data_IF_359204893760
#
_entry.id   IF_359204893760
#
_cell.length_a   1.000
_cell.length_b   1.000
_cell.length_c   1.000
_cell.angle_alpha   90.00
_cell.angle_beta   90.00
_cell.angle_gamma   90.00
#
_symmetry.space_group_name_H-M   'P 1'
#
loop_
_entity.id
_entity.type
_entity.pdbx_description
1 polymer ?
#
# COMPACT_ATOMS: atom_id res chain seq x y z
N UNK A 1 14.67 -56.65 21.50
CA UNK A 1 15.36 -55.45 22.54
C UNK A 1 15.43 -54.47 21.58
N UNK A 2 14.05 -54.02 21.74
CA UNK A 2 13.89 -52.17 21.16
C UNK A 2 13.86 -50.55 22.10
N UNK A 3 15.39 -50.22 21.39
CA UNK A 3 15.63 -49.21 22.66
C UNK A 3 15.02 -48.16 22.58
N UNK A 4 14.33 -47.44 23.57
CA UNK A 4 13.62 -46.42 23.72
C UNK A 4 14.40 -45.44 23.80
N UNK A 5 13.99 -43.86 22.62
CA UNK A 5 15.27 -42.65 22.48
C UNK A 5 14.02 -41.96 23.07
N UNK A 6 14.53 -41.60 24.02
CA UNK A 6 13.86 -40.80 25.25
C UNK A 6 14.43 -39.05 24.81
N UNK A 7 13.74 -38.49 23.71
CA UNK A 7 13.52 -37.37 23.05
C UNK A 7 13.55 -36.14 24.35
N UNK A 8 14.59 -35.66 24.40
CA UNK A 8 14.40 -34.47 25.83
C UNK A 8 14.22 -33.23 24.66
N UNK A 9 12.75 -32.46 25.26
CA UNK A 9 12.60 -31.75 24.56
C UNK A 9 12.97 -30.18 25.61
N UNK A 10 13.83 -29.68 25.46
CA UNK A 10 14.38 -28.39 26.43
C UNK A 10 13.60 -27.03 25.63
N UNK A 11 12.23 -27.04 26.82
CA UNK A 11 11.39 -25.59 26.06
C UNK A 11 12.28 -24.83 27.33
N UNK A 12 13.64 -23.82 26.73
CA UNK A 12 14.04 -22.79 27.21
C UNK A 12 13.28 -21.89 26.38
N UNK A 13 12.02 -21.78 27.11
CA UNK A 13 11.03 -20.29 26.99
C UNK A 13 11.80 -19.06 28.50
N UNK A 14 12.81 -19.19 27.34
CA UNK A 14 13.43 -17.65 27.60
C UNK A 14 12.28 -16.36 27.08
N UNK A 15 11.74 -15.89 28.34
CA UNK A 15 11.01 -14.55 27.98
C UNK A 15 11.81 -13.58 27.08
N UNK A 16 12.31 -13.59 25.64
CA UNK A 16 12.58 -12.76 25.32
C UNK A 16 11.86 -11.26 25.40
N UNK A 17 12.79 -10.01 26.00
CA UNK A 17 11.92 -8.75 26.38
C UNK A 17 11.03 -8.70 25.08
N UNK A 18 10.07 -8.55 25.84
CA UNK A 18 8.84 -7.99 24.72
C UNK A 18 9.51 -6.87 23.75
N UNK A 19 9.27 -6.65 22.27
CA UNK A 19 9.76 -5.93 21.78
C UNK A 19 9.22 -4.42 21.81
N UNK A 20 8.47 -4.39 22.19
CA UNK A 20 7.60 -2.88 23.13
C UNK A 20 8.47 -1.93 23.44
N UNK A 21 9.10 -2.93 24.67
CA UNK A 21 9.94 -2.44 25.85
C UNK A 21 11.06 -1.85 25.36
N UNK A 22 11.93 -2.03 24.47
CA UNK A 22 12.98 -1.71 24.03
C UNK A 22 13.42 -0.58 24.25
N UNK A 23 14.26 0.03 24.53
CA UNK A 23 14.37 1.74 24.44
C UNK A 23 15.46 1.96 23.27
N UNK A 24 14.52 3.01 23.00
CA UNK A 24 15.10 3.30 21.64
C UNK A 24 16.94 3.75 21.69
N UNK A 25 17.00 4.40 22.59
CA UNK A 25 18.18 4.78 22.83
C UNK A 25 19.66 3.92 22.96
N UNK A 26 19.12 2.72 22.97
CA UNK A 26 20.19 1.61 22.57
C UNK A 26 20.25 0.73 21.76
N UNK A 27 18.94 1.15 20.43
CA UNK A 27 18.69 0.70 19.28
C UNK A 27 19.82 1.51 18.43
N UNK A 28 20.72 1.08 17.19
CA UNK A 28 20.95 2.01 16.29
C UNK A 28 19.76 1.89 15.18
N UNK A 29 18.89 2.95 14.90
CA UNK A 29 17.94 3.10 13.79
C UNK A 29 18.23 3.34 12.77
N UNK A 30 19.80 3.67 12.05
CA UNK A 30 20.64 3.75 11.20
C UNK A 30 20.65 2.39 10.24
N UNK A 31 20.96 1.25 11.62
CA UNK A 31 21.04 0.18 11.21
C UNK A 31 19.69 -0.75 10.67
N UNK A 32 18.65 -0.82 9.31
CA UNK A 32 18.10 -1.92 8.38
C UNK A 32 17.94 -2.51 9.16
N UNK A 33 18.75 -3.53 9.37
CA UNK A 33 19.15 -4.90 9.99
C UNK A 33 18.75 -5.21 11.01
N UNK A 34 18.63 -3.73 12.00
CA UNK A 34 18.36 -4.20 13.77
C UNK A 34 17.01 -3.55 13.60
N UNK A 35 16.36 -2.52 12.69
CA UNK A 35 15.00 -2.33 12.59
C UNK A 35 14.34 -3.35 12.12
N UNK A 36 14.65 -4.49 11.26
CA UNK A 36 13.56 -5.47 10.51
C UNK A 36 14.12 -6.29 11.84
N UNK A 37 14.87 -6.88 12.51
CA UNK A 37 14.92 -7.42 13.81
C UNK A 37 13.56 -7.32 14.64
N UNK A 38 13.58 -5.88 15.02
CA UNK A 38 12.71 -5.31 16.04
C UNK A 38 11.11 -5.70 15.36
N UNK A 39 11.19 -5.21 14.23
CA UNK A 39 10.05 -5.38 13.69
C UNK A 39 9.40 -6.41 13.48
N UNK A 40 10.12 -7.96 13.06
CA UNK A 40 9.69 -9.26 13.34
C UNK A 40 8.97 -9.92 14.35
N UNK A 41 9.83 -9.35 15.69
CA UNK A 41 9.19 -9.35 17.10
C UNK A 41 7.89 -9.33 16.95
N UNK A 42 7.44 -7.73 16.36
CA UNK A 42 6.20 -7.02 17.01
C UNK A 42 5.26 -7.62 15.81
N UNK A 43 3.93 -7.70 16.19
CA UNK A 43 2.81 -7.91 15.30
C UNK A 43 2.39 -7.32 13.85
N UNK A 44 1.87 -7.81 12.87
CA UNK A 44 1.94 -7.36 12.10
C UNK A 44 1.75 -5.54 11.71
N UNK A 45 0.65 -5.44 12.46
CA UNK A 45 0.14 -3.96 12.51
C UNK A 45 1.17 -3.10 13.39
N UNK A 46 2.09 -3.22 14.36
CA UNK A 46 3.16 -2.86 15.38
C UNK A 46 3.77 -2.56 14.29
N UNK A 47 4.78 -3.57 14.02
CA UNK A 47 5.94 -3.91 13.14
C UNK A 47 5.55 -2.75 11.95
N UNK A 48 4.90 -2.50 11.36
CA UNK A 48 4.06 -1.54 10.20
C UNK A 48 4.12 -0.17 10.97
N UNK A 49 3.82 0.21 12.17
CA UNK A 49 3.71 1.44 12.97
C UNK A 49 4.86 1.72 13.06
N UNK A 50 5.61 0.76 13.52
CA UNK A 50 7.30 0.92 14.13
C UNK A 50 8.61 1.20 12.90
N UNK A 51 7.98 0.81 11.88
CA UNK A 51 8.70 1.08 10.46
C UNK A 51 8.34 2.34 9.95
N UNK A 52 7.30 3.03 10.16
CA UNK A 52 6.61 4.03 9.77
C UNK A 52 7.60 5.19 10.78
N UNK A 53 7.33 4.58 11.98
CA UNK A 53 8.29 5.86 12.93
C UNK A 53 9.93 5.61 12.25
N UNK A 54 10.05 4.54 12.09
CA UNK A 54 11.78 5.11 12.05
C UNK A 54 12.13 5.62 10.53
N UNK A 55 11.12 5.76 9.34
CA UNK A 55 11.18 5.69 8.19
C UNK A 55 10.75 7.64 7.93
N UNK A 56 9.72 7.92 8.65
CA UNK A 56 9.05 8.94 8.66
C UNK A 56 9.15 10.12 9.44
N UNK A 57 9.58 9.56 11.15
CA UNK A 57 9.45 10.45 12.07
C UNK A 57 10.74 10.70 13.05
N UNK A 58 11.68 9.78 12.73
CA UNK A 58 13.28 9.72 13.04
C UNK A 58 13.55 11.11 12.54
N UNK A 59 14.59 11.77 13.02
CA UNK A 59 15.23 12.84 13.39
C UNK A 59 15.93 12.42 11.71
N UNK A 60 16.90 11.50 11.75
CA UNK A 60 18.20 11.13 11.35
C UNK A 60 17.63 10.08 9.70
N UNK A 61 16.43 10.03 9.50
CA UNK A 61 16.21 9.15 8.15
C UNK A 61 15.94 9.66 6.85
N UNK A 62 15.90 9.79 6.57
CA UNK A 62 16.46 10.21 4.76
C UNK A 62 15.18 10.44 4.28
N UNK A 63 14.64 10.20 4.75
CA UNK A 63 12.41 10.41 4.75
C UNK A 63 11.99 11.19 5.83
N UNK A 64 12.55 11.89 6.49
CA UNK A 64 12.06 12.81 7.65
C UNK A 64 10.80 13.47 7.21
N UNK A 65 9.97 13.73 7.76
CA UNK A 65 8.40 14.53 7.33
C UNK A 65 8.28 15.63 7.63
N UNK A 66 9.82 16.29 8.40
CA UNK A 66 10.24 17.85 9.03
C UNK A 66 9.72 17.69 10.63
N UNK A 67 8.26 16.72 10.99
CA UNK A 67 8.43 16.85 12.58
C UNK A 67 8.27 15.70 13.12
N UNK A 68 9.27 16.04 14.45
CA UNK A 68 8.95 15.20 15.76
C UNK A 68 7.49 14.63 15.86
N UNK A 69 8.03 13.40 16.45
CA UNK A 69 6.34 12.78 17.29
C UNK A 69 6.90 12.94 18.52
N UNK A 70 5.67 13.67 19.23
CA UNK A 70 5.98 14.04 20.70
C UNK A 70 4.60 13.15 20.92
N UNK A 71 5.15 13.23 22.86
CA UNK A 71 3.97 12.87 23.52
C UNK A 71 2.88 13.90 24.14
N UNK A 72 1.91 13.92 24.68
CA UNK A 72 1.31 14.98 25.39
C UNK A 72 1.52 16.21 26.05
N UNK A 73 2.98 15.78 26.61
CA UNK A 73 3.83 16.37 27.51
C UNK A 73 5.00 17.46 26.50
N UNK A 74 5.11 17.05 25.23
CA UNK A 74 6.01 17.17 24.22
C UNK A 74 7.53 16.98 23.54
N UNK A 75 7.73 15.35 24.55
CA UNK A 75 8.75 14.65 24.75
C UNK A 75 8.61 13.54 23.60
N UNK A 76 9.71 12.80 23.06
CA UNK A 76 9.75 11.76 22.75
C UNK A 76 9.52 10.69 22.78
N UNK A 77 9.37 9.61 22.38
CA UNK A 77 9.20 8.41 22.65
C UNK A 77 10.37 7.93 23.37
N UNK A 78 10.40 7.37 24.32
CA UNK A 78 11.36 6.17 25.02
C UNK A 78 11.97 5.35 24.50
N UNK A 79 10.45 4.29 24.36
CA UNK A 79 10.68 3.01 23.99
C UNK A 79 9.95 2.84 22.60
N UNK A 80 10.36 2.08 21.91
CA UNK A 80 9.48 1.07 20.73
C UNK A 80 8.04 0.98 20.85
N UNK A 81 7.48 0.64 21.92
CA UNK A 81 6.02 0.56 22.09
C UNK A 81 5.43 2.19 22.55
N UNK A 82 6.11 3.33 22.48
CA UNK A 82 5.35 4.57 22.95
C UNK A 82 6.22 5.11 21.03
N UNK A 83 6.93 4.66 20.29
CA UNK A 83 7.42 5.22 19.46
C UNK A 83 6.36 4.51 17.94
N UNK A 84 5.67 3.27 18.14
CA UNK A 84 4.31 3.00 17.54
C UNK A 84 3.08 3.60 18.21
N UNK A 85 2.88 3.58 19.41
CA UNK A 85 1.11 4.30 19.75
C UNK A 85 1.09 5.63 19.08
N UNK A 86 2.39 6.77 19.25
CA UNK A 86 2.79 7.80 19.21
C UNK A 86 2.23 7.86 17.09
N UNK A 87 3.03 6.78 16.39
CA UNK A 87 2.71 6.68 14.96
C UNK A 87 1.49 6.36 14.60
N UNK A 88 0.47 5.50 15.29
CA UNK A 88 -0.65 5.43 15.14
C UNK A 88 -1.37 6.24 14.95
N UNK A 89 -0.79 6.96 15.98
CA UNK A 89 -2.57 8.26 16.55
C UNK A 89 -2.19 9.18 15.50
N UNK A 90 -0.83 9.49 15.23
CA UNK A 90 -0.44 10.26 13.77
C UNK A 90 -1.18 10.21 12.58
N UNK A 91 -1.46 8.96 12.28
CA UNK A 91 -1.42 8.29 10.65
C UNK A 91 -2.73 8.33 10.49
N UNK A 92 -3.41 8.20 12.07
CA UNK A 92 -4.82 8.15 12.62
C UNK A 92 -5.62 9.83 12.30
N UNK A 93 -4.62 10.58 13.00
CA UNK A 93 -5.19 11.58 12.55
C UNK A 93 -5.18 12.47 11.06
N UNK A 94 -3.81 12.38 10.44
CA UNK A 94 -3.74 12.46 8.91
C UNK A 94 -4.89 11.76 8.05
N UNK A 95 -5.12 10.89 8.57
CA UNK A 95 -6.23 9.85 7.41
C UNK A 95 -7.26 10.41 7.76
N UNK A 96 -7.98 10.95 9.15
CA UNK A 96 -9.10 11.62 9.58
C UNK A 96 -8.80 13.21 8.17
N UNK A 97 -7.96 13.49 8.85
CA UNK A 97 -7.46 14.84 7.79
C UNK A 97 -7.97 14.64 6.07
N UNK A 98 -7.33 13.83 5.87
CA UNK A 98 -7.28 13.50 4.13
C UNK A 98 -8.90 13.16 3.78
N UNK A 99 -9.50 12.36 4.57
CA UNK A 99 -11.15 11.92 4.68
C UNK A 99 -11.61 13.56 4.76
N UNK A 100 -11.19 14.06 5.70
CA UNK A 100 -12.34 15.36 6.34
C UNK A 100 -11.85 16.41 5.19
N UNK A 101 -10.82 16.28 4.37
CA UNK A 101 -9.81 17.45 3.33
C UNK A 101 -10.60 16.69 1.79
N UNK A 102 -11.02 15.71 1.33
CA UNK A 102 -11.34 14.99 0.13
C UNK A 102 -12.89 15.74 0.12
N UNK A 103 -12.68 17.26 -0.53
CA UNK A 103 -13.82 17.66 -0.92
C UNK A 103 -14.56 16.66 -1.63
N UNK A 104 -16.50 16.50 -1.37
CA UNK A 104 -16.79 15.98 -2.78
C UNK A 104 -16.57 15.64 -4.09
N UNK A 105 -15.78 14.85 -4.78
CA UNK A 105 -15.20 14.94 -5.93
C UNK A 105 -16.55 15.25 -6.55
N UNK A 106 -16.72 16.67 -6.77
CA UNK A 106 -17.68 17.31 -7.94
C UNK A 106 -18.66 16.25 -8.81
N UNK A 107 -19.53 15.22 -9.01
CA UNK A 107 -20.16 14.21 -9.74
C UNK A 107 -19.12 14.41 -11.18
N UNK A 108 -19.15 15.42 -11.60
CA UNK A 108 -17.91 15.68 -13.07
C UNK A 108 -16.96 15.31 -12.77
N UNK A 109 -16.23 15.41 -12.16
CA UNK A 109 -14.68 15.08 -11.84
C UNK A 109 -14.59 13.87 -11.66
N UNK A 110 -15.75 13.29 -10.64
CA UNK A 110 -15.62 11.80 -10.59
C UNK A 110 -15.61 10.70 -11.75
N UNK A 111 -17.02 11.59 -12.57
CA UNK A 111 -16.94 11.26 -14.15
C UNK A 111 -15.87 11.35 -14.97
N UNK A 112 -15.28 11.90 -14.94
CA UNK A 112 -14.44 12.11 -15.60
C UNK A 112 -13.06 11.91 -15.46
N UNK A 113 -12.70 11.07 -14.15
CA UNK A 113 -11.86 9.97 -13.40
C UNK A 113 -12.26 9.04 -14.23
N UNK A 114 -13.23 8.23 -14.21
CA UNK A 114 -13.49 7.44 -14.61
C UNK A 114 -14.14 7.07 -16.29
N UNK A 115 -14.21 8.46 -16.70
CA UNK A 115 -13.78 8.37 -18.21
C UNK A 115 -12.13 8.12 -18.90
N UNK A 116 -11.70 9.08 -18.08
CA UNK A 116 -9.98 8.97 -18.48
C UNK A 116 -9.55 6.73 -17.80
N UNK A 117 -10.08 6.53 -17.09
CA UNK A 117 -9.91 5.14 -16.58
C UNK A 117 -10.39 4.35 -17.95
N UNK A 118 -11.66 4.54 -18.20
CA UNK A 118 -12.13 3.81 -19.55
C UNK A 118 -11.46 4.14 -20.66
N UNK A 119 -10.95 5.05 -21.42
CA UNK A 119 -10.01 5.89 -22.17
C UNK A 119 -8.75 4.95 -22.04
N UNK A 120 -7.72 4.74 -20.88
CA UNK A 120 -6.69 4.03 -20.51
C UNK A 120 -6.70 2.69 -20.98
N UNK A 121 -7.80 2.01 -20.69
CA UNK A 121 -8.43 0.95 -20.71
C UNK A 121 -8.66 0.20 -22.66
N UNK A 122 -9.06 1.21 -23.01
CA UNK A 122 -9.29 0.98 -24.42
C UNK A 122 -8.13 0.74 -25.02
N UNK A 123 -7.19 1.72 -24.42
CA UNK A 123 -5.61 1.96 -25.43
C UNK A 123 -5.20 0.52 -25.23
N UNK A 124 -4.87 -0.02 -24.07
CA UNK A 124 -4.46 -1.36 -23.42
C UNK A 124 -5.03 -2.24 -24.39
N UNK A 125 -6.13 -2.16 -24.56
CA UNK A 125 -6.61 -3.17 -25.70
C UNK A 125 -6.76 -3.25 -27.66
N UNK A 126 -6.32 -1.62 -27.43
CA UNK A 126 -5.79 -1.62 -28.85
C UNK A 126 -4.02 -2.06 -29.22
N UNK A 127 -3.81 -1.55 -28.35
CA UNK A 127 -1.85 -1.99 -27.69
C UNK A 127 -1.87 -3.75 -28.02
N UNK A 128 -2.92 -4.44 -27.29
CA UNK A 128 -2.84 -5.87 -27.38
C UNK A 128 -3.22 -6.44 -28.75
N UNK A 129 -4.31 -5.81 -29.61
CA UNK A 129 -4.51 -6.21 -30.82
C UNK A 129 -3.27 -5.96 -31.74
N UNK A 130 -2.54 -4.61 -31.47
CA UNK A 130 -1.45 -4.42 -32.01
C UNK A 130 -0.26 -5.26 -31.57
N UNK A 131 -0.25 -5.88 -31.32
CA UNK A 131 0.77 -6.65 -31.03
C UNK A 131 0.28 -8.33 -31.11
N UNK A 132 -0.73 -8.32 -31.17
CA UNK A 132 -1.35 -9.84 -32.00
C UNK A 132 -1.28 -9.85 -33.24
N UNK A 133 -1.64 -8.66 -33.63
CA UNK A 133 -1.19 -8.45 -35.16
C UNK A 133 0.06 -8.39 -36.03
N UNK A 134 1.26 -8.20 -34.59
CA UNK A 134 2.82 -8.03 -35.30
C UNK A 134 3.15 -9.53 -35.25
N UNK A 135 2.36 -10.50 -34.35
CA UNK A 135 3.15 -11.79 -34.11
C UNK A 135 2.57 -12.87 -35.15
N UNK A 136 0.87 -12.92 -35.24
CA UNK A 136 0.40 -13.44 -36.33
C UNK A 136 -0.56 -12.78 -37.33
N UNK A 137 0.34 -11.72 -38.38
CA UNK A 137 -0.25 -11.07 -38.85
C UNK A 137 -1.57 -10.76 -39.22
N UNK A 138 -2.21 -11.11 -40.24
CA UNK A 138 -3.65 -11.22 -40.39
C UNK A 138 -4.39 -12.34 -39.64
N UNK A 139 -3.93 -13.33 -39.67
CA UNK A 139 -4.06 -14.61 -38.91
C UNK A 139 -4.64 -14.72 -37.44
N UNK A 140 -3.94 -13.03 -36.94
CA UNK A 140 -4.45 -12.44 -35.95
C UNK A 140 -6.04 -12.36 -35.07
N UNK A 141 -6.70 -12.53 -36.33
CA UNK A 141 -7.95 -12.03 -35.91
C UNK A 141 -8.83 -13.30 -35.63
N UNK A 142 -8.28 -14.43 -35.98
CA UNK A 142 -8.76 -15.64 -35.62
C UNK A 142 -8.46 -16.66 -34.70
N UNK A 143 -8.04 -15.69 -33.94
CA UNK A 143 -7.39 -16.11 -32.38
C UNK A 143 -8.71 -15.59 -31.45
N UNK A 144 -9.16 -16.70 -30.40
CA UNK A 144 -10.03 -16.65 -29.26
C UNK A 144 -9.35 -15.12 -28.40
N UNK A 145 -8.45 -14.82 -28.41
CA UNK A 145 -7.77 -13.97 -27.97
C UNK A 145 -8.30 -12.31 -28.69
N UNK A 146 -8.32 -12.16 -29.53
CA UNK A 146 -8.78 -10.97 -30.78
C UNK A 146 -9.71 -10.91 -30.33
N UNK A 147 -11.33 -12.33 -30.42
CA UNK A 147 -12.26 -11.82 -30.06
C UNK A 147 -12.77 -11.26 -28.58
N UNK A 148 -12.12 -11.95 -27.92
CA UNK A 148 -12.06 -11.00 -26.29
C UNK A 148 -11.54 -10.00 -26.22
N UNK A 149 -10.77 -9.38 -26.92
CA UNK A 149 -10.31 -7.94 -27.04
C UNK A 149 -11.68 -7.18 -27.56
N UNK A 150 -11.82 -7.53 -28.56
CA UNK A 150 -13.06 -6.88 -29.38
C UNK A 150 -14.19 -6.84 -28.61
N UNK A 151 -14.52 -7.65 -28.04
CA UNK A 151 -16.21 -7.60 -26.65
C UNK A 151 -15.55 -6.84 -25.63
N UNK A 152 -14.44 -6.79 -25.35
CA UNK A 152 -13.96 -5.50 -24.37
C UNK A 152 -14.17 -4.48 -24.78
N UNK A 153 -13.69 -3.51 -25.66
CA UNK A 153 -13.87 -3.12 -26.39
C UNK A 153 -14.83 -2.15 -27.02
N UNK A 154 -15.71 -3.26 -27.11
CA UNK A 154 -17.16 -3.13 -27.40
C UNK A 154 -17.94 -2.27 -26.49
N UNK A 155 -17.92 -3.14 -24.93
CA UNK A 155 -18.35 -2.80 -23.70
C UNK A 155 -17.47 -1.68 -23.39
N UNK A 156 -16.21 -1.25 -23.59
CA UNK A 156 -15.49 0.08 -22.72
C UNK A 156 -16.37 1.03 -23.54
N UNK A 157 -16.30 0.72 -24.83
CA UNK A 157 -17.34 2.18 -25.90
C UNK A 157 -18.37 2.51 -25.55
N UNK A 158 -19.30 1.48 -25.38
CA UNK A 158 -20.97 1.61 -24.95
C UNK A 158 -20.91 2.46 -23.61
N UNK A 159 -19.68 2.15 -22.49
CA UNK A 159 -19.61 3.09 -21.46
C UNK A 159 -19.02 3.93 -21.36
N UNK A 160 -18.35 4.20 -22.42
CA UNK A 160 -17.78 5.35 -23.08
C UNK A 160 -18.86 6.81 -23.56
N UNK A 161 -19.66 6.29 -24.50
CA UNK A 161 -21.12 7.18 -25.52
C UNK A 161 -22.03 6.86 -24.08
N UNK A 162 -22.07 6.37 -23.08
CA UNK A 162 -22.97 6.53 -22.10
C UNK A 162 -22.59 7.56 -21.14
N UNK A 163 -21.38 7.38 -21.08
CA UNK A 163 -20.70 8.59 -19.66
C UNK A 163 -20.79 9.90 -20.61
N UNK A 164 -20.76 10.23 -22.09
CA UNK A 164 -20.31 11.56 -22.78
C UNK A 164 -20.96 12.68 -22.53
N UNK A 165 -22.27 12.55 -22.11
CA UNK A 165 -23.31 13.75 -21.10
C UNK A 165 -22.90 14.15 -19.95
N UNK A 166 -22.43 12.85 -19.16
CA UNK A 166 -22.36 13.35 -17.50
C UNK A 166 -21.10 14.62 -17.90
N UNK A 167 -19.91 13.72 -18.35
CA UNK A 167 -18.43 13.91 -19.13
C UNK A 167 -18.73 15.55 -19.15
N UNK A 168 -18.97 15.73 -20.47
CA UNK A 168 -19.25 17.23 -21.04
C UNK A 168 -19.97 17.76 -21.32
N UNK A 169 -21.28 17.68 -20.90
CA UNK A 169 -22.75 18.38 -20.83
C UNK A 169 -23.24 17.36 -21.92
N UNK A 170 -24.50 17.79 -22.02
CA UNK A 170 -25.53 17.28 -23.19
C UNK A 170 -25.69 18.33 -24.10
N UNK A 171 -25.11 19.37 -24.48
CA UNK A 171 -25.13 19.99 -25.49
C UNK A 171 -23.90 19.78 -26.75
N UNK A 172 -24.08 18.41 -27.37
CA UNK A 172 -23.04 17.95 -28.47
C UNK A 172 -23.91 17.45 -29.36
#
# INVERSE_FOLDING_TARGET
MTRTFLLFVSLLGGCAPEARNITLSEIDLSDMQTVRTIRDQLGPQDGAAFVNYVVKHHVKSASYCGQPLLNTEGEAPDTVGEAIDLTARRDALERQVVVGMRAPIHSRELAKEKWDGLIRSRDIMIDAQARLRSEFGDGAKLRPEWMSLETRMAEINRKLVAMKPTVFGSDI
#
